data_IF_702823210841
#
_entry.id   IF_702823210841
#
_cell.length_a   1.000
_cell.length_b   1.000
_cell.length_c   1.000
_cell.angle_alpha   90.00
_cell.angle_beta   90.00
_cell.angle_gamma   90.00
#
_symmetry.space_group_name_H-M   'P 1'
#
loop_
_entity.id
_entity.type
_entity.pdbx_description
1 polymer ?
#
# COMPACT_ATOMS: atom_id res chain seq x y z
N UNK A 1 -21.14 25.44 31.82
CA UNK A 1 -21.05 26.22 32.98
C UNK A 1 -19.28 25.89 33.97
N UNK A 2 -18.73 26.99 33.72
CA UNK A 2 -17.40 26.68 34.87
C UNK A 2 -17.98 26.28 35.84
N UNK A 3 -17.42 24.89 36.84
CA UNK A 3 -17.14 24.82 37.98
C UNK A 3 -16.49 25.73 38.98
N UNK A 4 -17.33 27.13 39.19
CA UNK A 4 -16.65 28.13 39.99
C UNK A 4 -16.16 27.63 41.65
N UNK A 5 -15.38 27.69 41.79
CA UNK A 5 -14.65 27.04 43.45
C UNK A 5 -15.17 27.80 44.42
N UNK A 6 -16.01 26.92 45.51
CA UNK A 6 -16.25 28.48 46.68
C UNK A 6 -15.28 28.76 47.01
N UNK A 7 -15.25 29.90 47.56
CA UNK A 7 -14.29 31.53 48.23
C UNK A 7 -14.68 30.36 49.90
N UNK A 8 -13.13 30.63 50.68
CA UNK A 8 -12.67 30.14 51.52
C UNK A 8 -13.97 30.18 52.48
N UNK A 9 -14.76 31.54 52.89
CA UNK A 9 -15.49 32.39 53.23
C UNK A 9 -17.05 31.33 53.23
N UNK A 10 -17.14 31.28 52.03
CA UNK A 10 -18.33 30.03 52.03
C UNK A 10 -18.07 28.64 52.53
N UNK A 11 -16.95 28.03 52.19
CA UNK A 11 -16.28 27.20 52.55
C UNK A 11 -17.18 26.92 54.37
N UNK A 12 -16.29 27.76 55.17
CA UNK A 12 -16.31 27.63 56.40
C UNK A 12 -17.64 28.09 56.91
N UNK A 13 -18.83 28.23 56.52
CA UNK A 13 -20.61 28.84 55.79
C UNK A 13 -21.04 27.01 56.32
N UNK A 14 -20.12 26.49 55.08
CA UNK A 14 -21.03 25.47 54.90
C UNK A 14 -20.50 24.29 56.01
N UNK A 15 -19.24 24.16 56.58
CA UNK A 15 -18.89 23.37 57.82
C UNK A 15 -19.51 23.79 59.00
N UNK A 16 -19.53 25.10 59.26
CA UNK A 16 -20.20 25.95 60.46
C UNK A 16 -22.02 25.17 60.51
N UNK A 17 -22.64 25.81 59.55
CA UNK A 17 -24.11 24.73 59.56
C UNK A 17 -24.01 23.31 59.46
N UNK A 18 -22.64 22.40 59.34
CA UNK A 18 -23.33 21.43 59.36
C UNK A 18 -22.57 20.58 60.46
N UNK A 19 -21.66 21.56 61.55
CA UNK A 19 -21.56 21.48 62.87
C UNK A 19 -22.97 21.78 63.53
N UNK A 20 -23.43 22.40 63.37
CA UNK A 20 -24.79 23.05 64.06
C UNK A 20 -25.99 21.82 63.57
N UNK A 21 -25.46 21.00 62.93
CA UNK A 21 -26.66 19.83 62.96
C UNK A 21 -27.84 19.81 61.51
N UNK A 22 -27.52 20.86 60.34
CA UNK A 22 -27.73 20.95 59.63
C UNK A 22 -27.67 20.38 58.30
N UNK A 23 -28.88 19.61 57.80
CA UNK A 23 -28.30 18.90 56.77
C UNK A 23 -28.45 19.39 55.47
N UNK A 24 -27.73 18.10 54.36
CA UNK A 24 -27.10 18.89 52.98
C UNK A 24 -28.30 19.29 52.30
N UNK A 25 -29.48 19.22 52.56
CA UNK A 25 -30.49 19.82 51.73
C UNK A 25 -31.01 21.16 52.58
N UNK A 26 -31.33 21.36 53.57
CA UNK A 26 -31.04 23.07 54.30
C UNK A 26 -29.88 23.56 54.02
N UNK A 27 -28.75 23.16 54.07
CA UNK A 27 -27.51 23.60 53.90
C UNK A 27 -27.40 24.15 52.50
N UNK A 28 -27.82 23.28 51.57
CA UNK A 28 -27.60 23.84 50.25
C UNK A 28 -29.01 24.90 49.49
N UNK A 29 -30.03 24.72 50.22
CA UNK A 29 -31.02 26.13 50.46
C UNK A 29 -30.22 27.06 51.15
N UNK A 30 -29.85 27.43 51.96
CA UNK A 30 -29.35 28.40 53.13
C UNK A 30 -28.27 29.02 52.26
N UNK A 31 -27.95 28.83 51.70
CA UNK A 31 -26.23 29.47 51.37
C UNK A 31 -26.22 29.78 50.06
N UNK A 32 -27.59 28.73 49.15
CA UNK A 32 -27.76 28.85 47.55
C UNK A 32 -26.76 28.45 47.07
N UNK A 33 -26.05 26.97 47.53
CA UNK A 33 -24.83 26.20 46.94
C UNK A 33 -25.55 25.05 46.71
N UNK A 34 -25.23 24.67 45.35
CA UNK A 34 -25.76 23.37 45.18
C UNK A 34 -25.28 22.45 45.67
N UNK A 35 -26.07 21.56 46.38
CA UNK A 35 -26.45 20.20 47.09
C UNK A 35 -25.27 19.23 46.48
N UNK A 36 -24.57 18.95 45.28
CA UNK A 36 -23.30 17.98 45.23
C UNK A 36 -22.15 18.30 45.53
N UNK A 37 -21.87 20.51 45.28
CA UNK A 37 -21.25 20.80 45.82
C UNK A 37 -21.02 20.51 47.79
N UNK A 38 -22.14 20.82 48.10
CA UNK A 38 -22.00 20.71 49.58
C UNK A 38 -21.53 19.34 49.90
N UNK A 39 -21.75 18.37 49.54
CA UNK A 39 -22.02 16.98 49.61
C UNK A 39 -19.83 16.56 49.84
N UNK A 40 -19.43 17.46 48.48
CA UNK A 40 -18.44 17.19 48.18
C UNK A 40 -17.54 18.02 49.27
N UNK A 41 -17.78 18.75 50.12
CA UNK A 41 -17.22 19.44 50.82
C UNK A 41 -16.83 19.11 51.99
N UNK A 42 -18.19 18.36 52.31
CA UNK A 42 -18.21 17.57 53.56
C UNK A 42 -17.44 16.25 53.83
N UNK A 43 -17.84 15.63 52.19
CA UNK A 43 -16.89 14.36 52.23
C UNK A 43 -15.40 14.56 52.70
N UNK A 44 -14.90 15.97 52.23
CA UNK A 44 -13.28 16.14 52.15
C UNK A 44 -12.89 16.38 54.03
N UNK A 45 -14.00 17.40 54.37
CA UNK A 45 -13.86 17.54 55.76
C UNK A 45 -14.48 16.46 56.96
N UNK A 46 -15.26 14.83 56.73
CA UNK A 46 -15.07 13.86 57.10
C UNK A 46 -13.68 13.14 56.98
N UNK A 47 -13.28 13.11 55.52
CA UNK A 47 -12.00 12.61 55.73
C UNK A 47 -10.92 13.04 56.36
N UNK A 48 -10.54 14.28 56.68
CA UNK A 48 -9.62 15.37 57.21
C UNK A 48 -9.33 14.69 58.87
N UNK A 49 -10.70 14.46 59.50
CA UNK A 49 -10.94 14.09 60.78
C UNK A 49 -10.84 14.83 61.81
N UNK A 50 -10.80 16.16 60.61
CA UNK A 50 -10.78 17.73 61.92
C UNK A 50 -12.31 17.91 62.41
N UNK A 51 -12.46 18.32 63.75
CA UNK A 51 -14.02 18.97 64.23
C UNK A 51 -13.86 20.13 63.64
N UNK A 52 -15.12 20.74 63.64
CA UNK A 52 -15.31 22.22 63.35
C UNK A 52 -14.51 23.58 64.24
N UNK A 53 -14.12 23.17 65.76
CA UNK A 53 -13.07 24.54 66.63
C UNK A 53 -11.54 24.14 65.25
N UNK A 54 -11.18 22.72 64.94
CA UNK A 54 -10.04 22.62 64.31
C UNK A 54 -9.62 23.16 63.10
N UNK A 55 -11.41 23.43 62.45
CA UNK A 55 -11.34 23.91 61.32
C UNK A 55 -10.82 25.91 61.43
N UNK A 56 -11.51 25.66 61.98
CA UNK A 56 -11.53 27.19 62.58
C UNK A 56 -10.21 28.29 62.94
N UNK A 57 -9.31 27.01 63.62
CA UNK A 57 -8.23 27.24 63.88
C UNK A 57 -7.09 27.48 62.48
N UNK A 58 -7.23 26.91 61.19
CA UNK A 58 -6.42 27.16 59.94
C UNK A 58 -6.66 28.29 59.33
N UNK A 59 -5.48 28.63 58.56
CA UNK A 59 -5.62 29.94 57.92
C UNK A 59 -6.21 29.53 56.56
N UNK A 60 -6.67 30.41 56.12
CA UNK A 60 -7.34 30.47 54.73
C UNK A 60 -6.69 29.87 53.81
N UNK A 61 -5.14 30.10 53.89
CA UNK A 61 -4.09 29.62 52.80
C UNK A 61 -4.19 27.69 53.04
N UNK A 62 -4.01 27.06 54.49
CA UNK A 62 -4.50 25.69 55.35
C UNK A 62 -5.67 25.11 54.85
N UNK A 63 -7.02 25.95 54.76
CA UNK A 63 -7.98 25.51 54.14
C UNK A 63 -8.00 25.44 52.75
N UNK A 64 -7.51 26.80 52.15
CA UNK A 64 -7.27 26.16 50.66
C UNK A 64 -6.73 24.53 50.43
N UNK A 65 -5.55 24.53 50.68
CA UNK A 65 -5.15 23.50 50.34
C UNK A 65 -5.56 22.44 50.59
N UNK A 66 -6.29 21.91 52.25
CA UNK A 66 -7.12 21.14 52.36
C UNK A 66 -8.30 20.65 51.32
N UNK A 67 -9.00 21.45 51.13
CA UNK A 67 -10.25 21.65 50.10
C UNK A 67 -9.78 21.90 48.65
N UNK A 68 -9.23 22.48 48.56
CA UNK A 68 -8.25 22.57 46.88
C UNK A 68 -7.38 21.76 47.11
N UNK A 69 -7.84 20.65 47.42
CA UNK A 69 -6.58 19.69 46.73
C UNK A 69 -6.11 20.34 45.41
N UNK A 70 -4.99 20.67 44.55
CA UNK A 70 -4.83 21.18 43.69
C UNK A 70 -4.26 19.70 43.33
N UNK A 71 -5.48 18.64 42.52
CA UNK A 71 -5.06 17.75 41.64
C UNK A 71 -4.11 18.32 40.34
N UNK A 72 -2.46 18.16 40.53
CA UNK A 72 -1.62 18.98 39.92
C UNK A 72 -1.90 18.60 38.62
N UNK A 73 -2.76 19.45 38.45
CA UNK A 73 -3.12 19.21 36.38
C UNK A 73 -1.79 19.40 35.81
N UNK A 74 -1.31 18.15 35.38
CA UNK A 74 -0.19 18.27 34.77
C UNK A 74 -0.08 19.54 33.27
N UNK A 75 1.11 19.99 33.45
CA UNK A 75 0.98 20.99 31.92
C UNK A 75 0.95 20.51 31.03
N UNK A 76 0.19 20.89 29.79
CA UNK A 76 0.66 20.28 28.32
C UNK A 76 1.67 20.25 28.09
N UNK A 77 2.50 20.78 28.28
CA UNK A 77 4.12 20.35 28.27
C UNK A 77 4.73 19.36 28.85
N UNK A 78 4.25 18.97 30.04
CA UNK A 78 4.98 18.28 30.94
C UNK A 78 4.08 16.66 30.48
N UNK A 79 2.95 16.67 29.75
CA UNK A 79 1.62 15.48 28.99
C UNK A 79 2.68 15.01 27.82
N UNK A 80 3.11 15.96 27.07
CA UNK A 80 4.20 16.30 25.83
C UNK A 80 4.91 15.08 25.82
N UNK A 81 5.79 15.44 27.15
CA UNK A 81 7.18 14.94 27.35
C UNK A 81 7.66 13.82 27.63
N UNK A 82 6.25 13.24 29.00
CA UNK A 82 5.86 11.92 29.14
C UNK A 82 5.62 11.08 27.84
N UNK A 83 4.86 11.51 26.97
CA UNK A 83 4.37 10.74 25.85
C UNK A 83 5.45 10.64 25.05
N UNK A 84 5.88 11.64 24.86
CA UNK A 84 7.61 11.43 23.55
C UNK A 84 8.13 10.39 24.49
N UNK A 85 8.74 10.40 25.41
CA UNK A 85 9.57 9.28 26.31
C UNK A 85 9.09 8.08 25.43
N UNK A 86 8.06 7.61 26.17
CA UNK A 86 6.81 6.72 25.98
C UNK A 86 6.98 6.24 24.10
N UNK A 87 6.83 6.87 23.04
CA UNK A 87 7.06 6.96 21.32
C UNK A 87 7.84 5.60 21.16
N UNK A 88 9.20 5.68 21.36
CA UNK A 88 10.06 4.80 20.84
C UNK A 88 9.22 3.36 21.43
N UNK A 89 9.23 3.23 22.30
CA UNK A 89 9.03 1.74 22.55
C UNK A 89 7.22 1.20 22.08
N UNK A 90 6.21 2.48 22.39
CA UNK A 90 5.10 1.85 21.43
C UNK A 90 5.37 1.56 19.85
N UNK A 91 6.51 2.79 18.97
CA UNK A 91 6.40 2.45 18.01
C UNK A 91 7.47 0.91 17.49
N UNK A 92 7.93 0.45 18.55
CA UNK A 92 8.85 -1.14 18.59
C UNK A 92 8.14 -2.02 18.45
N UNK A 93 6.86 -1.77 19.48
CA UNK A 93 5.67 -2.75 20.21
C UNK A 93 4.66 -2.76 18.62
N UNK A 94 4.39 -1.84 18.21
CA UNK A 94 3.52 -1.89 17.06
C UNK A 94 3.87 -2.40 15.89
N UNK A 95 5.06 -2.89 15.86
CA UNK A 95 5.86 -3.69 14.66
C UNK A 95 5.75 -5.24 15.13
N UNK A 96 5.15 -5.89 15.88
CA UNK A 96 4.79 -7.21 16.37
C UNK A 96 3.32 -7.29 15.97
N UNK A 97 3.07 -8.27 15.55
CA UNK A 97 2.03 -9.19 15.21
C UNK A 97 0.70 -8.92 16.02
N UNK A 98 -0.20 -8.71 15.74
CA UNK A 98 -1.38 -8.39 17.05
C UNK A 98 -0.97 -7.24 18.05
N UNK A 99 -0.31 -6.31 17.63
CA UNK A 99 -0.26 -5.30 18.84
C UNK A 99 -0.83 -3.70 17.70
N UNK A 100 -2.19 -3.35 18.56
CA UNK A 100 -2.43 -2.67 17.91
C UNK A 100 -2.91 -0.80 18.00
N UNK A 101 -2.92 -0.02 17.91
CA UNK A 101 -2.79 1.56 18.35
C UNK A 101 -3.75 1.73 19.30
N UNK A 102 -5.23 0.67 19.00
CA UNK A 102 -5.88 1.29 20.32
C UNK A 102 -5.37 0.09 21.86
N UNK A 103 -5.49 -1.17 21.65
CA UNK A 103 -4.05 -1.75 23.04
C UNK A 103 -3.55 -0.64 23.38
N UNK A 104 -2.18 -0.15 22.61
CA UNK A 104 -1.59 0.85 23.37
C UNK A 104 -2.07 1.80 23.82
N UNK A 105 -2.86 2.62 23.40
CA UNK A 105 -3.28 4.09 24.03
C UNK A 105 -4.46 3.18 25.06
N UNK A 106 -5.18 2.10 25.15
CA UNK A 106 -5.47 1.76 26.75
C UNK A 106 -4.88 1.42 27.35
N UNK A 107 -3.68 0.94 27.49
CA UNK A 107 -2.35 0.85 28.14
C UNK A 107 -1.68 2.03 28.86
N UNK A 108 -1.33 2.89 27.56
CA UNK A 108 -1.03 4.58 28.32
C UNK A 108 -2.55 5.14 29.06
N UNK A 109 -3.44 5.10 28.45
CA UNK A 109 -4.40 5.79 29.54
C UNK A 109 -4.54 5.05 31.26
N UNK A 110 -4.52 3.93 31.02
CA UNK A 110 -3.83 2.72 32.27
C UNK A 110 -3.55 3.35 33.37
N UNK A 111 -2.00 4.29 32.85
CA UNK A 111 -1.13 4.49 33.49
C UNK A 111 -1.02 6.19 33.59
N UNK A 112 -1.51 6.54 32.47
CA UNK A 112 -1.78 8.32 32.90
C UNK A 112 -3.05 8.58 32.54
N UNK A 113 -3.95 9.00 33.63
CA UNK A 113 -5.45 8.43 33.31
C UNK A 113 -5.90 10.32 32.99
N UNK A 114 -4.87 11.11 32.92
CA UNK A 114 -4.81 12.71 32.35
C UNK A 114 -4.26 12.27 31.14
N UNK A 115 -3.95 11.64 30.34
CA UNK A 115 -3.30 11.61 29.39
C UNK A 115 -4.22 11.73 27.94
N UNK A 116 -3.42 12.11 27.09
CA UNK A 116 -3.84 12.49 25.43
C UNK A 116 -5.37 11.64 24.80
N UNK A 117 -6.11 12.27 24.63
CA UNK A 117 -7.40 11.51 24.08
C UNK A 117 -6.48 10.40 22.63
N UNK A 118 -7.20 9.53 22.05
CA UNK A 118 -6.87 8.86 20.87
C UNK A 118 -6.95 9.36 19.63
N UNK A 119 -7.70 10.80 19.21
CA UNK A 119 -6.88 11.34 17.93
C UNK A 119 -5.57 11.79 18.45
N UNK A 120 -4.97 12.80 19.37
CA UNK A 120 -3.97 13.12 19.71
C UNK A 120 -3.00 11.88 19.43
N UNK A 121 -3.01 10.88 20.23
CA UNK A 121 -2.27 9.70 20.71
C UNK A 121 -1.81 9.39 19.14
N UNK A 122 -2.90 8.92 18.65
CA UNK A 122 -2.56 8.60 16.98
C UNK A 122 -1.71 9.54 15.91
N UNK A 123 -2.00 10.91 16.28
CA UNK A 123 -1.26 11.57 15.59
C UNK A 123 0.39 11.92 15.92
N UNK A 124 0.70 11.86 17.50
CA UNK A 124 2.20 11.84 17.50
C UNK A 124 2.53 10.52 17.36
N UNK A 125 2.25 9.39 17.71
CA UNK A 125 2.88 8.15 16.95
C UNK A 125 2.95 8.56 15.79
N UNK A 126 1.96 8.56 14.98
CA UNK A 126 2.43 8.56 13.55
C UNK A 126 3.38 9.67 12.79
N UNK A 127 3.51 11.11 14.04
CA UNK A 127 4.58 11.73 13.55
C UNK A 127 6.04 11.24 13.84
N UNK A 128 6.19 10.37 15.09
CA UNK A 128 7.21 9.43 15.53
C UNK A 128 7.75 8.99 14.42
N UNK A 129 6.70 7.87 14.15
CA UNK A 129 7.13 6.95 12.69
C UNK A 129 8.02 7.68 11.65
N UNK A 130 7.27 8.49 11.07
CA UNK A 130 7.50 9.43 10.09
C UNK A 130 9.04 10.01 10.52
N UNK A 131 9.20 10.38 11.41
CA UNK A 131 10.20 11.36 11.84
C UNK A 131 11.40 10.33 11.59
N UNK A 132 11.19 9.01 12.77
CA UNK A 132 11.94 8.03 12.49
C UNK A 132 12.70 6.95 11.80
N UNK A 133 11.50 7.05 10.71
CA UNK A 133 11.93 6.72 10.02
C UNK A 133 11.80 7.32 8.40
N UNK A 134 12.54 8.17 7.80
CA UNK A 134 12.85 9.07 6.69
C UNK A 134 12.79 7.75 5.18
N UNK A 135 11.36 7.85 5.26
CA UNK A 135 11.09 7.58 4.09
C UNK A 135 12.15 8.24 2.48
N UNK A 136 13.43 7.18 1.90
CA UNK A 136 13.82 7.90 1.38
C UNK A 136 12.79 7.56 -0.18
N UNK A 137 12.93 9.22 -0.48
CA UNK A 137 11.92 9.62 -1.81
C UNK A 137 13.13 8.64 -3.10
N UNK A 138 12.53 7.42 -3.71
CA UNK A 138 13.41 7.11 -4.72
C UNK A 138 12.73 7.81 -6.18
N UNK A 139 13.73 8.66 -6.20
CA UNK A 139 12.99 9.33 -7.42
C UNK A 139 13.76 8.30 -8.57
N UNK A 140 12.48 8.23 -10.02
CA UNK A 140 12.79 7.51 -10.94
C UNK A 140 13.03 8.32 -12.05
N UNK A 141 13.74 7.76 -12.92
CA UNK A 141 14.74 8.60 -14.40
C UNK A 141 13.75 8.35 -15.18
N UNK A 142 13.94 9.09 -16.06
CA UNK A 142 12.18 9.10 -17.16
C UNK A 142 13.44 8.06 -18.20
N UNK A 143 11.88 7.06 -18.81
CA UNK A 143 12.72 6.42 -19.71
C UNK A 143 13.15 5.25 -18.88
N UNK A 144 14.24 5.55 -18.01
CA UNK A 144 14.90 4.53 -17.54
C UNK A 144 14.12 2.74 -17.37
N UNK A 145 13.31 2.46 -16.94
CA UNK A 145 12.62 1.16 -16.61
C UNK A 145 11.25 1.02 -16.72
N UNK A 146 10.70 -0.12 -17.54
CA UNK A 146 8.66 -0.03 -16.98
C UNK A 146 9.05 -1.47 -15.51
N UNK A 147 8.00 -1.41 -14.91
CA UNK A 147 8.01 -2.56 -13.94
C UNK A 147 6.77 -3.40 -14.59
N UNK A 148 6.52 -4.65 -14.44
CA UNK A 148 5.60 -5.85 -14.81
C UNK A 148 5.28 -6.46 -14.20
N UNK A 149 3.67 -6.94 -13.69
CA UNK A 149 3.21 -7.80 -13.08
C UNK A 149 2.03 -8.44 -13.34
N UNK A 150 1.81 -9.47 -13.24
CA UNK A 150 0.34 -9.76 -13.10
C UNK A 150 -0.69 -9.76 -11.76
N UNK A 151 -1.29 -9.35 -11.93
CA UNK A 151 -2.91 -8.84 -10.80
C UNK A 151 -3.44 -10.41 -10.29
N UNK A 152 -3.05 -10.04 -8.90
CA UNK A 152 -3.53 -11.45 -8.00
C UNK A 152 -4.71 -12.01 -8.09
N UNK A 153 -5.92 -10.79 -8.38
CA UNK A 153 -7.27 -11.38 -8.27
C UNK A 153 -7.69 -11.46 -10.04
N UNK A 154 -8.25 -12.50 -10.25
CA UNK A 154 -8.46 -12.43 -11.96
C UNK A 154 -9.66 -11.95 -12.03
N UNK A 155 -10.01 -11.48 -13.25
CA UNK A 155 -11.28 -11.14 -14.21
C UNK A 155 -11.40 -12.69 -14.72
N UNK A 156 -13.28 -12.22 -15.57
CA UNK A 156 -13.47 -13.61 -16.21
C UNK A 156 -14.33 -12.49 -17.62
N UNK A 157 -14.41 -14.06 -18.22
CA UNK A 157 -15.05 -14.29 -19.55
C UNK A 157 -16.01 -14.82 -19.49
N UNK A 158 -17.42 -15.47 -20.11
CA UNK A 158 -18.51 -16.24 -20.15
C UNK A 158 -18.52 -16.86 -21.63
N UNK A 159 -18.03 -18.18 -21.82
CA UNK A 159 -18.24 -18.97 -22.93
C UNK A 159 -19.56 -18.92 -23.39
N UNK A 160 -19.86 -18.70 -24.88
CA UNK A 160 -21.36 -18.26 -25.35
C UNK A 160 -21.85 -19.71 -25.49
N UNK A 161 -21.07 -20.25 -25.86
CA UNK A 161 -21.71 -21.87 -25.65
C UNK A 161 -21.87 -23.20 -25.09
N UNK A 162 -21.29 -22.58 -24.38
CA UNK A 162 -20.87 -23.57 -23.39
C UNK A 162 -21.69 -22.63 -21.70
N UNK A 163 -21.75 -21.47 -21.38
CA UNK A 163 -21.91 -20.53 -20.12
C UNK A 163 -21.04 -20.91 -19.50
N UNK A 164 -19.58 -21.12 -19.49
CA UNK A 164 -18.57 -21.47 -18.46
C UNK A 164 -17.69 -20.32 -18.34
N UNK A 165 -17.58 -19.91 -17.04
CA UNK A 165 -16.99 -18.72 -16.14
C UNK A 165 -15.63 -19.24 -16.75
N UNK A 166 -14.72 -18.16 -18.24
CA UNK A 166 -13.34 -18.49 -17.95
C UNK A 166 -12.85 -17.41 -17.25
N UNK A 167 -11.85 -18.28 -15.73
CA UNK A 167 -11.12 -16.64 -15.59
C UNK A 167 -9.45 -16.72 -16.39
N UNK A 168 -9.83 -14.91 -16.51
CA UNK A 168 -8.26 -14.62 -16.95
C UNK A 168 -7.74 -13.99 -16.54
N UNK A 169 -6.37 -13.86 -16.71
CA UNK A 169 -5.02 -12.99 -16.16
C UNK A 169 -5.38 -11.46 -16.40
N UNK A 170 -4.62 -10.68 -15.75
CA UNK A 170 -4.67 -9.46 -15.97
C UNK A 170 -3.32 -8.99 -15.44
N UNK A 171 -2.80 -8.72 -16.91
CA UNK A 171 -1.34 -7.81 -16.91
C UNK A 171 -0.99 -6.61 -16.49
N UNK A 172 -0.07 -5.89 -15.85
CA UNK A 172 0.04 -5.15 -15.13
C UNK A 172 1.22 -4.01 -15.86
N UNK A 173 1.34 -3.12 -16.75
CA UNK A 173 2.78 -2.72 -17.01
C UNK A 173 2.75 -1.04 -15.98
N UNK A 174 3.60 -0.39 -15.65
CA UNK A 174 3.79 0.80 -15.05
C UNK A 174 5.73 1.80 -15.25
N UNK A 175 5.43 2.59 -15.76
CA UNK A 175 6.72 3.27 -16.16
C UNK A 175 6.88 4.40 -14.47
N UNK A 176 7.66 3.98 -13.65
CA UNK A 176 7.67 4.39 -12.36
C UNK A 176 7.91 6.41 -12.50
N UNK A 177 8.58 6.53 -13.41
CA UNK A 177 8.54 8.37 -13.25
C UNK A 177 7.08 8.61 -13.34
N UNK A 178 6.36 8.61 -14.94
CA UNK A 178 4.93 9.40 -14.74
C UNK A 178 4.00 8.66 -13.99
N UNK A 179 4.35 7.39 -13.97
CA UNK A 179 3.35 6.39 -12.65
C UNK A 179 2.43 5.78 -14.60
N UNK A 180 2.50 6.38 -15.46
CA UNK A 180 1.75 5.92 -16.43
C UNK A 180 1.52 4.33 -16.80
N UNK A 181 0.56 3.89 -16.41
CA UNK A 181 0.43 2.41 -16.33
C UNK A 181 -0.78 1.60 -17.70
N UNK A 182 -0.29 0.79 -17.85
CA UNK A 182 -0.85 0.00 -18.56
C UNK A 182 -1.43 -1.35 -18.29
N UNK A 183 -2.54 -1.87 -18.49
CA UNK A 183 -3.62 -2.72 -18.06
C UNK A 183 -4.13 -3.83 -18.94
N UNK A 184 -3.97 -5.06 -19.47
CA UNK A 184 -4.68 -5.87 -20.67
C UNK A 184 -4.78 -7.53 -19.81
N UNK A 185 -6.10 -7.95 -19.98
CA UNK A 185 -6.44 -9.37 -20.37
C UNK A 185 -5.66 -10.26 -20.83
N UNK A 186 -5.96 -11.24 -20.15
CA UNK A 186 -4.70 -12.11 -20.88
C UNK A 186 -5.17 -13.42 -20.67
N UNK A 187 -5.41 -14.83 -21.53
CA UNK A 187 -5.88 -16.09 -21.22
C UNK A 187 -4.66 -16.74 -20.02
N UNK A 188 -4.01 -16.28 -19.94
CA UNK A 188 -2.44 -17.11 -18.95
C UNK A 188 -1.15 -15.98 -18.82
N UNK A 189 -0.63 -16.34 -17.79
CA UNK A 189 0.44 -16.30 -17.49
C UNK A 189 1.75 -17.11 -18.26
N UNK A 190 1.29 -17.39 -19.09
CA UNK A 190 2.59 -18.04 -20.54
C UNK A 190 3.45 -17.02 -20.92
N UNK A 191 4.57 -17.71 -21.12
CA UNK A 191 5.24 -16.32 -22.22
C UNK A 191 5.26 -16.17 -23.47
N UNK A 192 3.88 -16.59 -23.86
CA UNK A 192 3.56 -16.22 -25.19
C UNK A 192 2.07 -14.71 -24.80
N UNK A 193 1.96 -14.80 -23.69
CA UNK A 193 0.88 -13.88 -23.41
C UNK A 193 1.71 -12.30 -22.82
N UNK A 194 2.68 -12.85 -21.91
CA UNK A 194 3.42 -12.03 -21.23
C UNK A 194 4.44 -11.07 -22.21
N UNK A 195 4.84 -12.06 -23.33
CA UNK A 195 5.68 -11.26 -24.27
C UNK A 195 4.53 -10.48 -25.11
N UNK A 196 3.39 -10.83 -25.41
CA UNK A 196 2.35 -10.22 -26.24
C UNK A 196 1.88 -8.99 -25.67
N UNK A 197 1.55 -9.32 -23.71
CA UNK A 197 1.15 -7.92 -23.66
C UNK A 197 2.22 -7.36 -23.21
N UNK A 198 3.33 -7.61 -23.28
CA UNK A 198 4.36 -6.50 -22.66
C UNK A 198 4.61 -5.92 -23.99
N UNK A 199 4.34 -6.35 -25.11
CA UNK A 199 4.26 -5.87 -26.46
C UNK A 199 3.97 -4.94 -27.07
N UNK A 200 2.31 -5.01 -26.28
CA UNK A 200 1.42 -4.31 -26.76
C UNK A 200 1.37 -2.80 -25.16
N UNK A 201 2.41 -3.41 -24.05
CA UNK A 201 2.28 -1.91 -23.26
C UNK A 201 3.37 -0.98 -24.30
N UNK A 202 4.11 -1.60 -24.32
CA UNK A 202 5.46 -0.84 -25.23
C UNK A 202 5.12 0.14 -26.49
N UNK A 203 3.58 -0.47 -26.97
CA UNK A 203 3.06 -0.06 -28.52
C UNK A 203 2.49 1.67 -27.37
N UNK A 204 1.73 0.65 -26.81
CA UNK A 204 0.81 1.67 -25.71
C UNK A 204 1.44 2.96 -25.30
N UNK A 205 2.62 2.97 -25.04
CA UNK A 205 3.87 3.87 -24.64
C UNK A 205 4.60 4.77 -25.54
N UNK A 206 3.67 4.22 -26.58
CA UNK A 206 5.02 4.23 -28.03
C UNK A 206 6.25 4.86 -27.84
N UNK A 207 6.91 3.49 -27.00
CA UNK A 207 8.42 3.79 -26.77
C UNK A 207 9.30 2.44 -25.93
N UNK A 208 10.34 2.84 -25.87
CA UNK A 208 10.85 1.91 -25.12
C UNK A 208 11.63 1.90 -24.31
N UNK A 209 11.72 1.43 -22.82
CA UNK A 209 12.63 2.05 -21.47
C UNK A 209 13.64 1.37 -21.56
N UNK A 210 15.07 1.87 -20.96
CA UNK A 210 16.31 1.04 -20.90
C UNK A 210 15.83 -0.27 -20.33
N UNK A 211 15.19 -0.54 -19.55
CA UNK A 211 15.01 -2.11 -18.51
C UNK A 211 13.49 -2.11 -18.25
N UNK A 212 13.25 -3.36 -18.61
CA UNK A 212 12.15 -4.25 -17.79
C UNK A 212 12.05 -5.25 -17.11
N UNK A 213 11.59 -4.70 -16.13
CA UNK A 213 12.31 -5.25 -14.52
C UNK A 213 10.99 -5.94 -14.11
N UNK A 214 10.43 -7.70 -14.38
CA UNK A 214 9.56 -8.32 -14.17
C UNK A 214 9.06 -8.41 -12.99
N UNK A 215 8.07 -8.72 -12.22
CA UNK A 215 8.38 -9.16 -10.57
C UNK A 215 8.38 -10.99 -10.30
N UNK A 216 9.18 -11.65 -10.39
CA UNK A 216 9.80 -12.81 -10.15
C UNK A 216 8.47 -13.74 -11.45
N UNK A 217 8.12 -13.39 -12.37
CA UNK A 217 7.44 -14.44 -13.37
C UNK A 217 7.98 -15.43 -13.49
N UNK A 218 7.47 -16.30 -13.36
CA UNK A 218 8.32 -17.97 -13.92
C UNK A 218 8.35 -17.72 -15.62
N UNK A 219 7.61 -17.18 -16.02
CA UNK A 219 7.40 -16.73 -17.36
C UNK A 219 8.14 -15.93 -18.10
N UNK A 220 8.98 -15.24 -17.04
CA UNK A 220 10.32 -14.29 -17.53
C UNK A 220 11.77 -14.81 -16.51
N UNK A 221 11.24 -15.29 -15.53
CA UNK A 221 12.56 -15.84 -15.03
C UNK A 221 12.45 -17.17 -14.54
N UNK A 222 13.35 -18.12 -15.25
CA UNK A 222 13.55 -19.62 -14.98
C UNK A 222 13.98 -20.20 -14.17
N UNK A 223 14.58 -19.32 -13.30
CA UNK A 223 15.34 -19.26 -11.98
C UNK A 223 15.65 -18.09 -10.98
N UNK A 224 15.55 -18.14 -9.90
CA UNK A 224 15.60 -16.76 -9.42
C UNK A 224 16.81 -17.04 -8.42
N UNK A 225 18.09 -16.60 -8.01
CA UNK A 225 18.68 -17.26 -6.95
C UNK A 225 19.73 -15.74 -6.59
N UNK A 226 20.17 -15.74 -5.72
CA UNK A 226 20.59 -14.76 -4.90
C UNK A 226 21.77 -13.74 -5.23
N UNK A 227 22.61 -14.49 -6.41
CA UNK A 227 23.49 -13.82 -7.21
C UNK A 227 23.22 -13.99 -8.91
N UNK A 228 22.37 -14.79 -9.52
CA UNK A 228 22.26 -14.69 -10.81
C UNK A 228 20.73 -15.43 -11.20
N UNK A 229 20.16 -14.76 -11.86
CA UNK A 229 18.89 -15.14 -11.92
C UNK A 229 18.97 -15.59 -13.94
N UNK A 230 18.56 -16.67 -14.23
CA UNK A 230 18.46 -17.20 -15.21
C UNK A 230 17.12 -17.02 -16.09
N UNK A 231 17.25 -16.09 -16.90
CA UNK A 231 15.63 -15.60 -17.76
C UNK A 231 15.53 -16.65 -18.78
N UNK A 232 14.11 -16.09 -19.58
CA UNK A 232 13.24 -16.90 -20.42
C UNK A 232 14.33 -16.56 -21.35
N UNK A 233 14.96 -17.30 -22.22
CA UNK A 233 15.33 -17.18 -23.68
C UNK A 233 14.51 -16.30 -24.30
N UNK A 234 13.61 -16.94 -24.86
CA UNK A 234 12.26 -16.10 -25.51
C UNK A 234 12.35 -14.85 -25.45
N UNK A 235 11.96 -14.41 -23.51
CA UNK A 235 11.57 -12.99 -23.06
C UNK A 235 12.67 -12.31 -23.27
N UNK A 236 13.94 -12.81 -22.71
CA UNK A 236 14.96 -12.01 -23.27
C UNK A 236 15.50 -11.44 -25.28
N UNK A 237 15.65 -12.54 -25.66
CA UNK A 237 15.29 -12.56 -27.13
C UNK A 237 14.12 -11.11 -27.27
N UNK A 238 12.92 -10.79 -26.65
CA UNK A 238 12.23 -10.37 -27.04
C UNK A 238 12.45 -8.60 -26.41
N UNK A 239 13.10 -8.49 -25.30
CA UNK A 239 13.67 -7.60 -25.08
C UNK A 239 14.72 -6.49 -25.47
N UNK A 240 15.64 -7.99 -25.81
CA UNK A 240 16.72 -7.18 -27.03
C UNK A 240 16.30 -6.62 -28.02
N UNK A 241 14.90 -7.20 -28.98
CA UNK A 241 15.16 -6.77 -30.11
C UNK A 241 13.95 -5.63 -29.50
N UNK A 242 13.90 -5.05 -28.59
CA UNK A 242 13.34 -3.64 -28.35
C UNK A 242 14.46 -2.73 -27.98
N UNK A 243 15.22 -3.36 -27.50
CA UNK A 243 16.86 -2.82 -27.19
C UNK A 243 16.72 -2.78 -25.40
N UNK A 244 15.67 -3.24 -25.00
CA UNK A 244 15.40 -3.19 -23.32
C UNK A 244 16.60 -4.68 -22.47
N UNK A 245 16.62 -4.15 -21.42
CA UNK A 245 17.37 -5.03 -20.98
C UNK A 245 16.65 -5.80 -19.44
N UNK A 246 16.43 -6.78 -19.33
CA UNK A 246 15.50 -7.75 -18.28
C UNK A 246 16.44 -7.48 -17.23
N UNK A 247 15.72 -6.57 -16.14
CA UNK A 247 16.07 -6.78 -14.83
C UNK A 247 15.43 -7.34 -13.87
N UNK A 248 15.46 -8.36 -13.06
CA UNK A 248 14.49 -9.58 -12.38
C UNK A 248 14.48 -9.00 -11.08
N UNK A 249 13.39 -8.54 -10.84
CA UNK A 249 12.76 -7.65 -9.28
C UNK A 249 13.99 -8.63 -8.44
N UNK A 250 14.71 -8.01 -7.34
CA UNK A 250 15.79 -8.67 -6.67
C UNK A 250 14.62 -9.08 -5.42
N UNK A 251 15.29 -10.28 -5.46
CA UNK A 251 14.52 -11.09 -4.55
C UNK A 251 14.73 -10.87 -2.54
N UNK A 252 13.57 -10.25 -1.97
CA UNK A 252 13.53 -9.84 -0.65
C UNK A 252 13.65 -8.36 -0.30
N UNK A 253 13.86 -7.64 -1.56
CA UNK A 253 14.11 -6.31 -1.19
C UNK A 253 12.93 -5.46 -1.56
N UNK A 254 11.48 -5.47 -0.82
CA UNK A 254 10.10 -4.89 -0.83
C UNK A 254 10.03 -3.91 -1.50
N UNK A 255 11.03 -2.65 -1.04
CA UNK A 255 11.01 -1.46 -1.68
C UNK A 255 11.11 -1.30 -3.31
N UNK A 256 11.98 -2.41 -3.81
CA UNK A 256 11.81 -2.33 -5.30
C UNK A 256 10.50 -2.32 -5.93
N UNK A 257 9.72 -3.26 -5.41
CA UNK A 257 8.08 -3.80 -5.67
C UNK A 257 7.27 -3.14 -5.56
N UNK A 258 7.55 -1.75 -4.21
CA UNK A 258 6.75 -0.93 -3.73
C UNK A 258 5.70 -0.31 -4.90
N UNK A 259 6.39 -0.05 -6.15
CA UNK A 259 5.29 1.01 -7.03
C UNK A 259 4.47 -0.41 -7.72
N UNK A 260 4.84 -0.80 -8.25
CA UNK A 260 4.55 -2.25 -8.85
C UNK A 260 3.04 -2.43 -8.06
N UNK A 261 3.44 -2.99 -6.77
CA UNK A 261 2.23 -3.12 -6.08
C UNK A 261 1.34 -2.44 -5.90
N UNK A 262 1.94 -0.99 -5.90
CA UNK A 262 0.76 -0.05 -5.63
C UNK A 262 -0.21 0.69 -6.77
N UNK A 263 0.57 0.43 -7.88
CA UNK A 263 -0.08 -0.03 -9.30
C UNK A 263 -1.25 -0.42 -9.15
N UNK A 264 -0.74 -2.00 -8.74
CA UNK A 264 -2.19 -3.10 -8.64
C UNK A 264 -3.22 -2.33 -7.77
N UNK A 265 -3.00 -2.15 -6.72
CA UNK A 265 -3.58 -1.54 -5.61
C UNK A 265 -4.88 -0.74 -6.29
N UNK A 266 -4.12 0.37 -6.97
CA UNK A 266 -5.05 1.42 -7.84
C UNK A 266 -5.84 0.66 -8.61
N UNK A 267 -5.01 -0.12 -9.33
CA UNK A 267 -6.51 -1.08 -10.32
C UNK A 267 -7.47 -1.96 -10.05
N UNK A 268 -7.02 -2.18 -8.69
CA UNK A 268 -8.29 -2.86 -8.27
C UNK A 268 -9.42 -1.97 -7.63
N UNK A 269 -9.02 -0.38 -7.40
CA UNK A 269 -10.11 0.68 -6.74
C UNK A 269 -10.50 0.87 -7.76
N UNK A 270 -9.85 1.28 -9.28
CA UNK A 270 -10.36 2.40 -10.12
C UNK A 270 -11.05 1.96 -11.04
N UNK A 271 -9.97 0.49 -11.61
CA UNK A 271 -10.79 -0.52 -13.02
C UNK A 271 -11.71 -1.45 -12.04
N UNK A 272 -11.01 -2.16 -11.61
CA UNK A 272 -12.43 -3.60 -11.23
C UNK A 272 -13.51 -3.01 -11.41
N UNK A 273 -14.21 -2.03 -10.23
CA UNK A 273 -15.34 -1.56 -9.95
C UNK A 273 -15.62 -1.94 -10.88
N UNK A 274 -15.45 -1.03 -11.94
CA UNK A 274 -15.90 -0.30 -13.20
C UNK A 274 -16.17 -1.95 -14.46
N UNK A 275 -15.28 -3.05 -14.11
CA UNK A 275 -15.57 -4.09 -14.82
C UNK A 275 -16.54 -5.14 -14.53
N UNK A 276 -16.31 -5.39 -13.18
CA UNK A 276 -16.62 -6.58 -12.62
C UNK A 276 -18.46 -6.28 -12.27
N UNK A 277 -19.38 -4.81 -12.76
CA UNK A 277 -20.72 -5.05 -12.84
C UNK A 277 -21.42 -5.54 -14.32
N UNK A 278 -19.77 -5.98 -15.34
CA UNK A 278 -20.18 -5.84 -16.21
C UNK A 278 -20.03 -7.74 -17.11
N UNK A 279 -20.66 -8.08 -17.92
CA UNK A 279 -20.57 -9.47 -18.21
C UNK A 279 -19.97 -9.64 -19.67
N UNK A 280 -18.60 -10.00 -20.02
CA UNK A 280 -17.93 -10.55 -21.12
C UNK A 280 -17.67 -11.83 -21.87
N UNK A 281 -18.17 -11.88 -23.01
CA UNK A 281 -18.21 -13.24 -23.58
C UNK A 281 -17.00 -13.46 -24.60
N UNK A 282 -16.35 -12.38 -24.48
CA UNK A 282 -14.40 -12.73 -25.27
C UNK A 282 -13.83 -11.68 -24.76
N UNK A 283 -12.31 -11.91 -24.67
CA UNK A 283 -11.21 -11.10 -24.56
C UNK A 283 -11.05 -9.80 -25.29
N UNK A 284 -11.30 -9.69 -26.19
CA UNK A 284 -11.12 -8.06 -26.83
C UNK A 284 -12.58 -7.01 -26.31
N UNK A 285 -13.52 -7.13 -25.96
CA UNK A 285 -14.70 -6.71 -25.41
C UNK A 285 -14.04 -6.51 -24.09
N UNK A 286 -14.31 -7.46 -22.96
CA UNK A 286 -13.20 -7.35 -21.89
C UNK A 286 -12.23 -5.84 -21.97
N UNK A 287 -11.24 -6.64 -23.05
CA UNK A 287 -10.27 -5.40 -23.03
C UNK A 287 -10.10 -4.13 -23.59
N UNK A 288 -11.54 -3.88 -24.18
CA UNK A 288 -11.65 -2.38 -24.75
C UNK A 288 -12.29 -1.75 -23.61
N UNK A 289 -13.29 -2.39 -22.70
CA UNK A 289 -13.66 -1.74 -21.33
C UNK A 289 -12.69 -1.53 -20.20
N UNK A 290 -11.70 -2.27 -20.35
CA UNK A 290 -10.37 -2.09 -19.86
C UNK A 290 -9.79 -0.64 -20.04
N UNK A 291 -9.57 -0.43 -21.60
CA UNK A 291 -9.11 0.69 -21.90
C UNK A 291 -9.87 1.83 -21.75
N UNK A 292 -11.05 1.48 -22.11
CA UNK A 292 -11.97 3.04 -21.36
C UNK A 292 -11.31 3.37 -19.77
N UNK A 293 -11.85 2.31 -18.70
CA UNK A 293 -11.39 2.50 -17.81
C UNK A 293 -9.89 3.16 -17.50
N UNK A 294 -9.12 2.56 -18.05
CA UNK A 294 -7.78 2.67 -17.66
C UNK A 294 -7.00 4.29 -18.12
N UNK A 295 -7.94 4.65 -19.79
CA UNK A 295 -7.48 6.26 -20.17
C UNK A 295 -8.15 7.19 -19.04
N UNK A 296 -9.23 6.90 -18.34
CA UNK A 296 -9.86 7.74 -17.08
C UNK A 296 -8.83 7.65 -16.11
N UNK A 297 -8.52 6.06 -15.50
CA UNK A 297 -7.50 6.27 -14.14
C UNK A 297 -5.78 6.98 -14.83
N UNK A 298 -5.85 7.04 -16.12
CA UNK A 298 -4.90 7.97 -16.23
C UNK A 298 -4.66 9.35 -16.48
N UNK A 299 -6.29 9.26 -16.97
CA UNK A 299 -5.99 11.38 -17.04
C UNK A 299 -6.52 11.92 -15.63
N UNK A 300 -6.98 10.99 -14.70
CA UNK A 300 -7.36 11.86 -13.14
C UNK A 300 -6.08 11.86 -12.33
N UNK A 301 -5.94 13.04 -12.21
CA UNK A 301 -4.98 13.88 -11.27
C UNK A 301 -4.54 13.01 -10.33
N UNK A 302 -3.16 13.31 -9.98
CA UNK A 302 -2.77 12.04 -8.77
C UNK A 302 -2.56 13.00 -7.31
N UNK A 303 -3.25 11.84 -6.11
CA UNK A 303 -3.52 12.90 -4.92
C UNK A 303 -1.97 13.57 -4.41
N UNK A 304 -2.78 14.91 -4.40
CA UNK A 304 -1.44 15.61 -3.69
C UNK A 304 -1.00 16.35 -4.52
N UNK A 305 -1.43 15.92 -6.04
CA UNK A 305 -0.59 16.80 -7.02
C UNK A 305 -1.73 17.51 -8.57
N UNK A 306 -1.28 18.68 -9.04
CA UNK A 306 -2.37 18.97 -9.78
C UNK A 306 -2.02 18.33 -11.26
N UNK A 307 -1.19 17.41 -11.85
CA UNK A 307 -0.98 16.83 -12.93
C UNK A 307 -1.72 15.19 -13.05
N UNK A 308 -2.31 15.24 -13.79
CA UNK A 308 -2.38 13.14 -14.02
C UNK A 308 -1.34 12.59 -14.65
N UNK A 309 -1.53 11.31 -14.49
CA UNK A 309 -0.10 10.39 -14.79
C UNK A 309 0.03 10.58 -16.39
N UNK A 310 -0.89 10.53 -17.33
CA UNK A 310 -0.69 11.29 -18.74
C UNK A 310 -0.36 12.45 -19.05
N UNK A 311 -0.18 13.62 -18.12
CA UNK A 311 0.55 14.61 -18.73
C UNK A 311 1.40 14.59 -18.46
N UNK A 312 1.97 14.15 -16.82
CA UNK A 312 3.94 13.98 -16.58
C UNK A 312 4.12 12.81 -17.73
N UNK A 313 3.84 11.90 -18.41
CA UNK A 313 4.00 11.22 -19.05
C UNK A 313 3.91 12.34 -20.32
N UNK A 314 3.46 12.90 -21.05
CA UNK A 314 3.62 13.28 -22.42
C UNK A 314 4.70 14.47 -21.94
N UNK A 315 4.50 15.12 -20.66
CA UNK A 315 6.09 16.36 -20.77
C UNK A 315 6.96 16.18 -20.34
N UNK A 316 7.41 14.50 -19.81
CA UNK A 316 8.83 14.43 -19.18
C UNK A 316 9.30 12.98 -19.81
N UNK A 317 8.41 12.16 -19.70
CA UNK A 317 8.92 10.51 -20.21
C UNK A 317 8.96 10.38 -21.23
N UNK A 318 7.69 10.47 -22.50
CA UNK A 318 8.12 9.99 -23.97
C UNK A 318 9.02 10.78 -24.51
N UNK A 319 9.38 11.83 -24.62
CA UNK A 319 10.93 12.05 -25.70
C UNK A 319 11.87 11.22 -24.47
N UNK A 320 12.02 10.53 -23.45
CA UNK A 320 13.51 9.47 -22.89
C UNK A 320 13.18 8.82 -23.04
N UNK A 321 11.86 7.85 -24.17
CA UNK A 321 11.85 6.38 -24.55
C UNK A 321 12.17 6.39 -25.43
N UNK A 322 12.82 5.22 -26.21
CA UNK A 322 13.67 4.82 -27.18
C UNK A 322 12.50 4.66 -28.75
N UNK A 323 12.94 4.89 -29.52
CA UNK A 323 11.76 4.11 -30.61
C UNK A 323 11.80 3.12 -30.88
N UNK A 324 10.63 2.79 -30.86
CA UNK A 324 10.36 1.28 -31.23
C UNK A 324 10.84 0.79 -32.20
N UNK A 325 11.56 -0.71 -32.29
CA UNK A 325 11.57 -1.05 -33.84
C UNK A 325 10.32 -1.24 -34.89
N UNK A 326 10.36 -0.91 -35.41
CA UNK A 326 9.33 -1.15 -36.50
C UNK A 326 8.63 -2.10 -37.01
N UNK A 327 9.53 -3.38 -36.76
CA UNK A 327 9.04 -5.03 -36.98
C UNK A 327 8.66 -5.33 -35.21
N UNK A 328 6.93 -6.32 -35.43
CA UNK A 328 7.15 -6.53 -34.55
C UNK A 328 7.71 -7.38 -34.13
N UNK A 329 8.21 -7.76 -32.68
CA UNK A 329 8.60 -9.17 -32.04
C UNK A 329 7.93 -10.76 -32.85
N UNK A 330 8.54 -11.71 -33.39
CA UNK A 330 8.05 -12.58 -33.79
C UNK A 330 8.76 -13.96 -32.97
N UNK A 331 8.09 -14.52 -32.12
CA UNK A 331 7.88 -15.64 -30.64
C UNK A 331 8.70 -17.08 -31.81
N UNK A 332 9.86 -17.15 -31.90
CA UNK A 332 10.18 -17.95 -32.48
C UNK A 332 9.93 -19.65 -31.52
N UNK A 333 9.70 -20.53 -32.41
CA UNK A 333 9.51 -22.31 -31.66
C UNK A 333 10.13 -22.55 -31.80
N UNK A 334 11.01 -23.33 -30.56
CA UNK A 334 11.99 -24.25 -30.90
C UNK A 334 11.80 -25.96 -30.70
N UNK A 335 12.34 -26.39 -31.93
CA UNK A 335 12.17 -27.60 -32.13
C UNK A 335 13.37 -28.51 -32.14
N UNK A 336 13.60 -29.45 -31.30
CA UNK A 336 14.69 -30.38 -31.74
C UNK A 336 14.53 -31.69 -32.32
N UNK A 337 15.30 -31.88 -33.97
CA UNK A 337 15.11 -33.28 -34.42
C UNK A 337 16.66 -33.43 -34.86
N UNK A 338 16.49 -34.46 -35.23
CA UNK A 338 17.69 -34.78 -35.52
C UNK A 338 17.97 -35.55 -37.26
N UNK A 339 18.35 -34.98 -38.14
CA UNK A 339 18.84 -35.66 -39.74
C UNK A 339 18.06 -36.48 -40.27
N UNK A 340 17.35 -36.64 -40.83
CA UNK A 340 17.37 -38.09 -41.38
C UNK A 340 18.12 -38.23 -42.08
N UNK A 341 18.24 -39.58 -42.98
CA UNK A 341 19.46 -40.16 -43.67
C UNK A 341 19.29 -39.44 -45.42
N UNK A 342 17.92 -39.41 -45.60
CA UNK A 342 17.49 -38.27 -46.57
C UNK A 342 17.95 -37.33 -46.65
N UNK A 343 18.73 -36.20 -45.68
CA UNK A 343 19.15 -35.14 -45.94
C UNK A 343 18.21 -34.32 -45.20
N UNK A 344 16.26 -34.67 -44.51
CA UNK A 344 15.51 -34.23 -44.58
C UNK A 344 15.49 -33.74 -42.66
N UNK A 345 14.72 -32.90 -41.74
CA UNK A 345 14.26 -32.94 -40.71
C UNK A 345 12.83 -32.73 -40.60
N UNK A 346 11.67 -33.34 -40.06
CA UNK A 346 10.43 -33.52 -40.11
C UNK A 346 10.44 -32.62 -39.08
N UNK A 347 9.34 -31.22 -39.05
CA UNK A 347 8.61 -30.55 -38.43
C UNK A 347 7.52 -31.01 -37.76
N UNK A 348 7.24 -31.80 -36.48
CA UNK A 348 5.77 -31.93 -36.39
C UNK A 348 4.35 -31.52 -36.31
N UNK A 349 4.57 -30.04 -36.45
CA UNK A 349 3.50 -29.37 -36.37
C UNK A 349 2.67 -28.94 -37.52
N UNK A 350 3.62 -28.51 -38.68
CA UNK A 350 3.17 -28.36 -39.52
C UNK A 350 3.41 -30.10 -40.55
N UNK A 351 3.89 -31.08 -40.45
CA UNK A 351 3.83 -31.84 -40.67
C UNK A 351 4.85 -32.25 -42.41
N UNK A 352 5.83 -31.16 -42.23
CA UNK A 352 6.07 -31.14 -43.29
C UNK A 352 7.72 -31.25 -43.10
N UNK A 353 8.77 -31.65 -44.35
CA UNK A 353 9.77 -31.84 -44.38
C UNK A 353 10.77 -31.17 -44.95
N UNK A 354 11.99 -30.10 -44.38
CA UNK A 354 12.85 -29.53 -44.51
C UNK A 354 13.77 -30.06 -44.69
N UNK A 355 14.80 -29.62 -46.25
CA UNK A 355 16.15 -29.75 -46.36
C UNK A 355 16.82 -29.17 -45.66
N UNK A 356 18.08 -30.55 -45.25
CA UNK A 356 19.05 -29.66 -45.00
C UNK A 356 20.27 -30.41 -45.22
N UNK A 357 21.74 -29.74 -45.90
CA UNK A 357 22.50 -30.27 -46.14
C UNK A 357 23.16 -31.23 -45.73
N UNK A 358 24.03 -32.33 -46.69
CA UNK A 358 24.08 -33.87 -46.30
C UNK A 358 25.27 -33.71 -45.18
N UNK A 359 26.29 -32.67 -45.15
CA UNK A 359 27.21 -32.99 -43.79
C UNK A 359 26.44 -32.50 -42.17
N UNK A 360 25.14 -33.21 -42.27
CA UNK A 360 24.45 -33.02 -41.61
C UNK A 360 23.64 -34.25 -41.25
N UNK A 361 23.81 -34.88 -41.94
CA UNK A 361 23.18 -36.20 -41.78
C UNK A 361 23.66 -37.22 -40.23
N UNK A 362 22.20 -37.52 -39.54
CA UNK A 362 22.59 -37.63 -38.26
C UNK A 362 22.68 -37.09 -36.73
N UNK A 363 22.92 -35.97 -37.52
CA UNK A 363 23.01 -34.80 -36.48
C UNK A 363 21.98 -34.24 -35.92
N UNK A 364 22.30 -34.11 -34.89
CA UNK A 364 21.06 -33.04 -33.83
C UNK A 364 21.04 -31.70 -34.03
N UNK A 365 19.99 -30.80 -34.68
CA UNK A 365 19.87 -29.65 -35.27
C UNK A 365 18.51 -29.37 -33.87
N UNK A 366 18.67 -27.70 -34.05
CA UNK A 366 17.39 -26.89 -33.69
C UNK A 366 16.40 -26.06 -34.93
N UNK A 367 15.13 -26.65 -34.67
CA UNK A 367 14.43 -25.50 -35.48
C UNK A 367 14.23 -24.26 -34.95
N UNK A 368 14.21 -23.32 -35.12
CA UNK A 368 13.51 -22.35 -35.14
C UNK A 368 12.60 -21.74 -35.83
N UNK A 369 11.08 -21.67 -35.60
CA UNK A 369 10.14 -21.32 -36.61
C UNK A 369 9.22 -20.48 -35.97
N UNK A 370 8.58 -20.03 -36.71
CA UNK A 370 6.90 -19.25 -36.69
C UNK A 370 6.31 -19.69 -37.62
N UNK A 371 5.04 -18.84 -37.65
CA UNK A 371 3.85 -19.40 -38.85
C UNK A 371 4.67 -19.40 -40.16
N UNK A 372 5.44 -18.48 -40.29
CA UNK A 372 6.07 -18.10 -41.56
C UNK A 372 7.77 -18.48 -42.61
N UNK A 373 8.27 -18.45 -40.90
CA UNK A 373 9.32 -19.13 -41.47
C UNK A 373 10.33 -20.20 -40.37
N UNK A 374 11.05 -21.06 -41.24
CA UNK A 374 11.59 -22.29 -40.33
C UNK A 374 13.19 -22.27 -40.87
N UNK A 375 14.09 -21.93 -39.20
CA UNK A 375 15.53 -21.40 -39.91
C UNK A 375 16.11 -22.78 -38.78
N UNK A 376 17.02 -23.89 -39.44
CA UNK A 376 17.58 -24.69 -38.62
C UNK A 376 19.35 -24.35 -38.32
N UNK A 377 19.64 -24.74 -37.09
CA UNK A 377 20.92 -24.64 -36.69
C UNK A 377 21.43 -25.91 -36.24
#
# INVERSE_FOLDING_TARGET
MSNKQLGMEKIRQVLRCYSQGYGTKSISSMLTVSRNTVKKYLQVFQRSGLDYEGVLSLSDQELSELFHEKTRVKTESERMEELKSLLPEYCKRLQKKGVTREALHREYLSSHPDGYGRTRFYILIQQHIACSRPIMYLEHKAGDKVFIDFAGDKLSIIDLDTGEIIPVEVFVAILPCSQLTYVEAVMSQKKEDLICASENALLYYQGAPSAIIPDNLKSAVTKSSKYEAILNEDFAAFAEHYGCTVIPARAYKPRDKALVEGAVKLIYRSIYPKIQEREFYDLDSLNAAIRVALELHNNTPLTDRKYSRREQFEEIERDSLRKLNPIRFELKQHYRATVMKNGHVRLGEDAHYYSVPCGYMGKKVILLYTSREVCIY
#
